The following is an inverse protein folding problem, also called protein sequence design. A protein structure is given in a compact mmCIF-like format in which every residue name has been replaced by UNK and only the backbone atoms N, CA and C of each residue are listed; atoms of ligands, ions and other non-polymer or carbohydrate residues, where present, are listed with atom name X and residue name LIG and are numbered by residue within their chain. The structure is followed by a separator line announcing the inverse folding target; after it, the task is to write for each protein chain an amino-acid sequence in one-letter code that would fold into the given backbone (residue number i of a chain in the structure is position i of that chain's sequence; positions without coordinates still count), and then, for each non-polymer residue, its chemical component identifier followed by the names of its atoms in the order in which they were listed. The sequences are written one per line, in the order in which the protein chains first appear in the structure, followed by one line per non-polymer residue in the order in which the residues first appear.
data_IF_743127132269
#
_entry.id   IF_743127132269
#
_cell.length_a   1.000
_cell.length_b   1.000
_cell.length_c   1.000
_cell.angle_alpha   90.00
_cell.angle_beta   90.00
_cell.angle_gamma   90.00
#
_symmetry.space_group_name_H-M   'P 1'
#
loop_
_entity.id
_entity.type
_entity.pdbx_description
1 polymer ?
#
# COMPACT_ATOMS: atom_id res chain seq x y z
N UNK A 1 -48.17 -27.68 -32.43
CA UNK A 1 -48.69 -27.67 -33.75
C UNK A 1 -49.27 -26.57 -34.28
N UNK A 2 -50.26 -26.18 -33.19
CA UNK A 2 -50.68 -24.64 -34.24
C UNK A 2 -49.78 -23.01 -34.18
N UNK A 3 -48.70 -22.85 -33.61
CA UNK A 3 -48.17 -21.92 -33.74
C UNK A 3 -47.07 -22.15 -34.73
N UNK A 4 -46.27 -23.27 -34.95
CA UNK A 4 -45.73 -22.92 -36.64
C UNK A 4 -46.24 -22.99 -37.30
N UNK A 5 -47.39 -23.37 -37.54
CA UNK A 5 -48.44 -23.67 -38.75
C UNK A 5 -48.48 -21.88 -39.06
N UNK A 6 -48.94 -21.45 -37.78
CA UNK A 6 -49.26 -19.66 -37.84
C UNK A 6 -48.07 -19.21 -38.13
N UNK A 7 -47.03 -19.53 -38.15
CA UNK A 7 -45.63 -18.31 -38.16
C UNK A 7 -44.92 -18.55 -39.64
N UNK A 8 -44.97 -19.83 -40.06
CA UNK A 8 -44.63 -20.33 -41.41
C UNK A 8 -45.85 -19.83 -42.21
N UNK A 9 -46.92 -19.77 -41.87
CA UNK A 9 -48.12 -19.36 -43.14
C UNK A 9 -48.03 -17.80 -42.75
N UNK A 10 -47.55 -17.12 -42.12
CA UNK A 10 -47.57 -15.66 -41.72
C UNK A 10 -45.96 -15.04 -42.41
N UNK A 11 -44.86 -16.37 -42.33
CA UNK A 11 -43.27 -15.61 -42.89
C UNK A 11 -43.73 -15.81 -44.48
N UNK A 12 -44.71 -17.04 -45.08
CA UNK A 12 -45.10 -16.87 -46.42
C UNK A 12 -45.71 -16.01 -47.35
N UNK A 13 -46.29 -15.39 -46.36
CA UNK A 13 -47.33 -14.12 -46.67
C UNK A 13 -46.75 -12.73 -47.06
N UNK A 14 -46.03 -12.58 -46.13
CA UNK A 14 -45.29 -11.32 -45.71
C UNK A 14 -44.10 -11.30 -45.90
N UNK A 15 -42.88 -12.27 -46.14
CA UNK A 15 -41.77 -11.82 -46.76
C UNK A 15 -41.95 -12.56 -48.04
N UNK A 16 -41.45 -11.75 -48.71
CA UNK A 16 -41.72 -12.09 -50.17
C UNK A 16 -40.11 -13.06 -50.69
N UNK A 17 -40.18 -13.79 -51.73
CA UNK A 17 -39.51 -14.72 -51.99
C UNK A 17 -38.29 -14.45 -52.19
N UNK A 18 -37.57 -13.22 -52.06
CA UNK A 18 -36.40 -13.05 -52.23
C UNK A 18 -35.95 -12.00 -50.87
N UNK A 19 -36.33 -12.03 -49.94
CA UNK A 19 -36.48 -11.10 -48.48
C UNK A 19 -35.78 -12.04 -47.70
N UNK A 20 -34.35 -12.27 -47.35
CA UNK A 20 -33.77 -12.85 -46.12
C UNK A 20 -34.74 -12.52 -44.49
N UNK A 21 -34.67 -12.72 -43.77
CA UNK A 21 -35.40 -12.34 -42.52
C UNK A 21 -34.62 -11.14 -41.74
N UNK A 22 -34.86 -10.36 -41.45
CA UNK A 22 -33.92 -9.97 -40.20
C UNK A 22 -33.82 -10.51 -39.20
N UNK A 23 -32.56 -10.05 -38.23
CA UNK A 23 -32.31 -10.54 -37.28
C UNK A 23 -33.31 -10.69 -36.10
N UNK A 24 -33.99 -9.48 -36.10
CA UNK A 24 -35.14 -9.54 -34.98
C UNK A 24 -36.32 -10.50 -35.55
N UNK A 25 -36.76 -10.96 -36.82
CA UNK A 25 -37.39 -12.00 -36.88
C UNK A 25 -37.27 -13.69 -36.41
N UNK A 26 -35.89 -13.80 -36.96
CA UNK A 26 -35.30 -15.01 -36.30
C UNK A 26 -35.49 -14.75 -34.86
N UNK A 27 -35.04 -14.12 -34.30
CA UNK A 27 -35.15 -13.98 -32.38
C UNK A 27 -36.70 -14.45 -32.05
N UNK A 28 -37.20 -13.36 -32.88
CA UNK A 28 -38.85 -13.73 -32.83
C UNK A 28 -39.46 -15.30 -32.82
N UNK A 29 -39.08 -15.99 -34.31
CA UNK A 29 -39.45 -17.19 -34.97
C UNK A 29 -38.81 -17.60 -33.71
N UNK A 30 -38.17 -17.70 -32.85
CA UNK A 30 -37.49 -18.97 -32.21
C UNK A 30 -37.77 -18.75 -30.48
N UNK A 31 -38.31 -17.18 -30.56
CA UNK A 31 -39.14 -16.93 -29.32
C UNK A 31 -40.57 -17.51 -29.72
N UNK A 32 -41.23 -17.96 -30.42
CA UNK A 32 -42.73 -18.24 -30.31
C UNK A 32 -42.77 -19.76 -30.69
N UNK A 33 -41.04 -19.98 -30.87
CA UNK A 33 -40.98 -22.11 -31.42
C UNK A 33 -40.33 -21.96 -29.42
N UNK A 34 -40.66 -21.26 -28.61
CA UNK A 34 -39.90 -21.56 -27.38
C UNK A 34 -38.41 -22.30 -27.32
N UNK A 35 -37.54 -21.94 -28.62
CA UNK A 35 -35.96 -22.24 -28.26
C UNK A 35 -35.32 -21.12 -27.49
N UNK A 36 -35.38 -21.03 -26.46
CA UNK A 36 -34.80 -20.18 -25.74
C UNK A 36 -33.02 -20.31 -25.90
N UNK A 37 -32.35 -21.32 -25.94
CA UNK A 37 -31.40 -21.21 -26.51
C UNK A 37 -30.83 -20.30 -27.76
N UNK A 38 -31.83 -20.49 -28.74
CA UNK A 38 -31.58 -20.22 -30.21
C UNK A 38 -31.98 -18.59 -30.15
N UNK A 39 -32.89 -18.33 -29.11
CA UNK A 39 -33.38 -16.62 -28.78
C UNK A 39 -31.77 -16.34 -28.13
N UNK A 40 -31.42 -16.47 -27.22
CA UNK A 40 -29.85 -15.59 -26.57
C UNK A 40 -28.90 -15.70 -27.15
N UNK A 41 -28.56 -16.44 -28.06
CA UNK A 41 -27.51 -17.06 -29.38
C UNK A 41 -27.72 -15.56 -30.37
N UNK A 42 -28.91 -15.66 -30.61
CA UNK A 42 -29.46 -14.72 -31.58
C UNK A 42 -29.16 -13.49 -31.38
N UNK A 43 -29.78 -13.25 -30.04
CA UNK A 43 -29.83 -11.61 -29.58
C UNK A 43 -28.05 -11.47 -29.32
N UNK A 44 -27.07 -12.36 -28.80
CA UNK A 44 -26.08 -11.98 -28.76
C UNK A 44 -25.16 -11.81 -29.56
N UNK A 45 -25.38 -11.91 -30.97
CA UNK A 45 -24.72 -11.46 -32.30
C UNK A 45 -25.86 -10.70 -32.84
N UNK A 46 -27.05 -10.35 -33.11
CA UNK A 46 -27.92 -9.02 -32.89
C UNK A 46 -27.59 -7.82 -32.67
N UNK A 47 -27.94 -8.07 -31.29
CA UNK A 47 -27.21 -6.79 -30.48
C UNK A 47 -26.47 -6.31 -29.89
N UNK A 48 -25.69 -6.97 -30.09
CA UNK A 48 -24.37 -6.03 -29.83
C UNK A 48 -23.77 -5.80 -28.77
N UNK A 49 -24.79 -6.17 -27.85
CA UNK A 49 -24.72 -5.55 -26.08
C UNK A 49 -25.09 -6.43 -25.23
N UNK A 50 -23.72 -6.98 -24.07
CA UNK A 50 -23.76 -8.19 -22.98
C UNK A 50 -24.72 -7.97 -22.44
N UNK A 51 -25.20 -7.03 -22.42
CA UNK A 51 -26.45 -6.12 -21.35
C UNK A 51 -27.57 -6.85 -21.39
N UNK A 52 -28.83 -7.07 -22.45
CA UNK A 52 -29.30 -6.83 -23.13
C UNK A 52 -29.76 -8.69 -22.59
N UNK A 53 -28.43 -9.78 -23.10
CA UNK A 53 -28.28 -11.11 -23.22
C UNK A 53 -28.35 -11.69 -21.73
N UNK A 54 -27.37 -10.78 -20.77
CA UNK A 54 -27.43 -11.19 -19.47
C UNK A 54 -28.74 -11.27 -18.48
N UNK A 55 -28.85 -10.06 -19.02
CA UNK A 55 -30.51 -9.58 -18.01
C UNK A 55 -31.60 -10.45 -18.54
N UNK A 56 -31.44 -10.66 -19.63
CA UNK A 56 -32.75 -11.67 -20.39
C UNK A 56 -32.57 -13.39 -19.78
N UNK A 57 -31.18 -13.95 -19.79
CA UNK A 57 -30.70 -15.34 -19.53
C UNK A 57 -31.10 -15.15 -17.87
N UNK A 58 -30.82 -14.25 -17.18
CA UNK A 58 -30.64 -13.60 -15.92
C UNK A 58 -32.16 -13.89 -15.58
N UNK A 59 -33.25 -13.69 -16.09
CA UNK A 59 -34.69 -13.55 -15.88
C UNK A 59 -35.51 -14.99 -15.97
N UNK A 60 -34.82 -15.27 -17.58
CA UNK A 60 -35.20 -16.35 -17.75
C UNK A 60 -34.80 -17.96 -16.25
N UNK A 61 -33.88 -17.59 -15.80
CA UNK A 61 -33.28 -18.41 -15.19
C UNK A 61 -34.08 -18.31 -13.40
N UNK A 62 -34.13 -17.15 -13.34
CA UNK A 62 -35.22 -17.10 -12.39
C UNK A 62 -36.84 -17.35 -12.66
N UNK A 63 -36.72 -17.33 -13.77
CA UNK A 63 -38.08 -18.03 -13.78
C UNK A 63 -38.24 -19.46 -14.33
N UNK A 64 -36.96 -20.32 -14.00
CA UNK A 64 -36.69 -21.59 -13.88
C UNK A 64 -37.33 -22.34 -15.28
N UNK A 65 -37.01 -21.26 -16.29
CA UNK A 65 -37.75 -21.81 -17.87
C UNK A 65 -36.04 -22.31 -18.44
N UNK A 66 -34.66 -22.46 -17.88
CA UNK A 66 -33.59 -22.84 -18.06
C UNK A 66 -33.26 -23.92 -17.67
N UNK A 67 -33.31 -24.49 -18.17
CA UNK A 67 -32.45 -26.36 -17.66
C UNK A 67 -30.94 -25.32 -16.89
N UNK A 68 -30.17 -25.95 -15.57
CA UNK A 68 -28.99 -25.61 -15.08
C UNK A 68 -28.57 -27.00 -15.56
N UNK A 69 -27.75 -27.11 -17.15
CA UNK A 69 -26.82 -27.85 -17.43
C UNK A 69 -25.36 -27.09 -17.35
N UNK A 70 -24.79 -27.76 -16.55
CA UNK A 70 -23.24 -26.98 -16.93
C UNK A 70 -22.67 -26.69 -17.86
N UNK A 71 -22.27 -26.01 -18.17
CA UNK A 71 -21.20 -25.82 -19.91
C UNK A 71 -20.18 -26.88 -19.20
N UNK A 72 -19.36 -27.46 -20.50
CA UNK A 72 -18.28 -28.19 -20.72
C UNK A 72 -16.91 -27.10 -19.79
N UNK A 73 -17.32 -26.04 -19.15
CA UNK A 73 -16.08 -25.57 -19.06
C UNK A 73 -16.23 -24.99 -17.51
N UNK A 74 -17.63 -25.88 -16.87
CA UNK A 74 -17.92 -26.06 -15.06
C UNK A 74 -18.94 -24.50 -14.59
N UNK A 75 -19.20 -23.85 -15.75
CA UNK A 75 -20.57 -22.42 -15.14
C UNK A 75 -21.43 -23.13 -15.82
N UNK A 76 -22.65 -22.48 -15.62
CA UNK A 76 -23.57 -21.98 -15.79
C UNK A 76 -23.74 -20.97 -17.38
N UNK A 77 -25.05 -20.89 -17.93
CA UNK A 77 -24.99 -20.02 -19.19
C UNK A 77 -25.36 -18.99 -18.75
N UNK A 78 -25.97 -18.81 -17.63
CA UNK A 78 -26.28 -17.26 -16.98
C UNK A 78 -25.41 -17.03 -16.07
N UNK A 79 -24.41 -17.30 -15.79
CA UNK A 79 -23.01 -17.21 -15.20
C UNK A 79 -21.96 -16.48 -16.00
N UNK A 80 -21.83 -17.40 -17.23
CA UNK A 80 -21.19 -17.15 -17.91
C UNK A 80 -21.37 -15.76 -18.66
N UNK A 81 -22.86 -15.58 -18.67
CA UNK A 81 -22.92 -13.93 -19.37
C UNK A 81 -22.77 -13.17 -18.47
N UNK A 82 -23.31 -12.88 -17.61
CA UNK A 82 -23.21 -12.42 -16.51
C UNK A 82 -21.90 -11.97 -16.33
N UNK A 83 -20.95 -12.93 -16.08
CA UNK A 83 -19.37 -12.24 -16.14
C UNK A 83 -18.87 -11.65 -17.36
N UNK A 84 -19.16 -11.98 -18.68
CA UNK A 84 -18.76 -11.38 -19.84
C UNK A 84 -19.55 -9.87 -19.90
N UNK A 85 -20.78 -9.83 -19.13
CA UNK A 85 -21.00 -8.74 -19.10
C UNK A 85 -20.31 -7.38 -17.77
N UNK A 86 -19.97 -8.11 -16.86
CA UNK A 86 -19.44 -7.58 -15.68
C UNK A 86 -18.19 -6.82 -16.62
N UNK A 87 -16.96 -8.46 -17.28
CA UNK A 87 -15.99 -7.70 -17.69
C UNK A 87 -15.85 -6.72 -18.65
N UNK A 88 -16.90 -6.34 -19.39
CA UNK A 88 -17.29 -5.25 -20.25
C UNK A 88 -17.73 -4.06 -19.17
N UNK A 89 -18.41 -3.88 -18.20
CA UNK A 89 -18.22 -2.95 -17.36
C UNK A 89 -17.02 -2.43 -16.83
N UNK A 90 -16.32 -3.37 -16.55
CA UNK A 90 -14.70 -3.34 -15.82
C UNK A 90 -14.27 -2.42 -17.16
N UNK A 91 -14.31 -2.18 -18.08
CA UNK A 91 -13.44 -1.65 -19.14
C UNK A 91 -14.39 0.02 -19.01
N UNK A 92 -15.08 0.63 -18.54
CA UNK A 92 -15.90 1.88 -18.57
C UNK A 92 -15.05 2.15 -17.30
N UNK A 93 -14.93 3.63 -17.55
CA UNK A 93 -14.22 4.69 -16.56
C UNK A 93 -14.99 4.47 -14.88
N UNK A 94 -16.50 4.31 -14.96
CA UNK A 94 -17.05 5.09 -14.00
C UNK A 94 -18.25 4.04 -13.69
N UNK A 95 -18.55 2.63 -14.78
CA UNK A 95 -18.96 1.90 -14.54
C UNK A 95 -18.51 0.20 -13.65
N UNK A 96 -16.86 0.32 -13.82
CA UNK A 96 -16.44 -0.83 -13.31
C UNK A 96 -16.95 -1.38 -11.54
N UNK A 97 -17.19 -0.25 -11.09
CA UNK A 97 -17.88 -0.33 -9.53
C UNK A 97 -19.41 -1.25 -9.74
N UNK A 98 -20.50 -1.22 -10.41
CA UNK A 98 -21.25 -1.85 -10.37
C UNK A 98 -20.56 -3.30 -11.41
N UNK A 99 -19.76 -3.38 -12.05
CA UNK A 99 -19.42 -4.53 -12.40
C UNK A 99 -18.88 -5.44 -11.12
N UNK A 100 -18.24 -4.91 -10.01
CA UNK A 100 -18.28 -5.69 -8.54
C UNK A 100 -18.85 -6.22 -8.18
N UNK A 101 -20.36 -5.63 -8.24
CA UNK A 101 -21.26 -5.90 -7.50
C UNK A 101 -22.23 -7.58 -8.51
N UNK A 102 -21.88 -7.59 -9.89
CA UNK A 102 -22.45 -8.66 -10.97
C UNK A 102 -21.33 -9.71 -10.29
N UNK A 103 -20.40 -9.43 -9.83
CA UNK A 103 -19.23 -10.80 -10.07
C UNK A 103 -19.31 -11.25 -8.48
N UNK A 104 -20.10 -10.15 -7.79
CA UNK A 104 -20.64 -11.19 -6.13
C UNK A 104 -21.57 -12.06 -6.55
N UNK A 105 -22.40 -11.65 -7.50
CA UNK A 105 -23.88 -12.17 -7.90
C UNK A 105 -23.19 -13.89 -8.49
N UNK A 106 -22.26 -13.77 -9.02
CA UNK A 106 -21.73 -15.12 -9.61
C UNK A 106 -21.18 -16.39 -8.91
N UNK A 107 -21.68 -16.90 -8.86
CA UNK A 107 -21.57 -18.59 -7.58
C UNK A 107 -20.19 -18.86 -7.67
N UNK A 108 -19.36 -19.11 -8.67
CA UNK A 108 -18.25 -19.95 -9.10
C UNK A 108 -17.16 -19.45 -9.39
N UNK A 109 -17.22 -18.57 -10.26
CA UNK A 109 -15.80 -18.13 -10.85
C UNK A 109 -16.09 -16.81 -11.00
N UNK A 110 -17.21 -15.87 -9.83
CA UNK A 110 -17.50 -14.49 -9.45
C UNK A 110 -16.04 -13.74 -9.01
N UNK A 111 -15.70 -14.53 -7.93
CA UNK A 111 -14.24 -14.01 -7.06
C UNK A 111 -12.88 -14.13 -7.84
N UNK A 112 -12.69 -15.33 -8.69
CA UNK A 112 -11.30 -15.18 -9.69
C UNK A 112 -11.45 -14.23 -10.52
N UNK A 113 -12.27 -14.01 -11.15
CA UNK A 113 -12.81 -12.95 -11.55
C UNK A 113 -12.52 -11.21 -11.64
N UNK A 114 -13.39 -10.92 -10.25
CA UNK A 114 -12.70 -9.83 -9.35
C UNK A 114 -11.68 -9.71 -9.22
N UNK A 115 -11.08 -10.74 -8.89
CA UNK A 115 -9.60 -10.52 -8.11
C UNK A 115 -8.36 -10.35 -9.61
N UNK A 116 -8.84 -10.70 -10.91
CA UNK A 116 -8.55 -10.39 -12.18
C UNK A 116 -8.44 -9.18 -12.72
N UNK A 117 -9.72 -8.65 -12.05
CA UNK A 117 -9.96 -7.74 -12.94
C UNK A 117 -9.32 -6.42 -12.08
N UNK A 118 -9.65 -6.33 -10.80
CA UNK A 118 -9.63 -5.09 -10.09
C UNK A 118 -8.09 -4.54 -10.04
N UNK A 119 -7.19 -5.65 -10.32
CA UNK A 119 -5.74 -5.38 -10.49
C UNK A 119 -5.18 -4.41 -11.59
N UNK A 120 -6.14 -4.98 -12.80
CA UNK A 120 -6.03 -3.65 -14.10
C UNK A 120 -7.03 -2.80 -14.46
N UNK A 121 -8.02 -1.92 -12.81
CA UNK A 121 -8.21 -1.03 -12.39
C UNK A 121 -6.69 0.53 -12.85
N UNK A 122 -7.16 1.52 -13.54
CA UNK A 122 -6.10 2.31 -13.73
C UNK A 122 -6.10 3.72 -12.54
N UNK A 123 -5.41 3.06 -11.71
CA UNK A 123 -5.38 4.25 -10.19
C UNK A 123 -4.75 5.16 -10.19
N UNK A 124 -4.98 6.03 -10.81
CA UNK A 124 -4.92 7.28 -11.57
C UNK A 124 -4.37 8.22 -10.29
N UNK A 125 -5.73 8.53 -9.56
CA UNK A 125 -5.92 9.13 -8.48
C UNK A 125 -6.27 8.82 -6.94
N UNK A 126 -5.44 9.09 -6.12
CA UNK A 126 -5.22 8.33 -5.24
C UNK A 126 -6.99 8.17 -3.87
N UNK A 127 -7.44 9.19 -4.07
CA UNK A 127 -9.29 8.64 -3.95
C UNK A 127 -9.69 7.75 -4.94
N UNK A 128 -9.57 7.16 -6.05
CA UNK A 128 -9.91 6.23 -6.61
C UNK A 128 -9.34 4.82 -6.00
N UNK A 129 -7.93 5.00 -5.47
CA UNK A 129 -7.41 3.38 -4.82
C UNK A 129 -7.60 3.57 -3.82
N UNK A 130 -8.11 4.36 -2.79
CA UNK A 130 -8.99 4.11 -1.86
C UNK A 130 -10.24 3.59 -1.97
N UNK A 131 -10.67 4.21 -2.51
CA UNK A 131 -12.05 3.36 -3.09
C UNK A 131 -11.95 1.70 -3.33
N UNK A 132 -11.33 1.19 -4.14
CA UNK A 132 -10.75 0.28 -4.94
C UNK A 132 -10.43 -0.28 -3.08
N UNK A 133 -9.75 -0.43 -2.71
CA UNK A 133 -9.28 -0.85 -1.29
C UNK A 133 -10.31 -0.89 -0.53
N UNK A 134 -11.08 -0.08 -0.25
CA UNK A 134 -12.29 -0.11 0.48
C UNK A 134 -13.40 -1.60 0.09
N UNK A 135 -13.43 -1.70 -1.27
CA UNK A 135 -13.90 -2.83 -2.48
C UNK A 135 -13.29 -4.05 -1.52
N UNK A 136 -11.99 -4.32 -1.90
CA UNK A 136 -11.29 -5.22 -1.54
C UNK A 136 -11.09 -5.85 -0.20
N UNK A 137 -10.94 -4.91 0.92
CA UNK A 137 -10.72 -4.95 2.31
C UNK A 137 -12.71 -5.85 2.74
N UNK A 138 -13.32 -4.88 2.21
CA UNK A 138 -14.90 -5.56 2.57
C UNK A 138 -15.14 -6.80 2.23
N UNK A 139 -14.51 -7.49 0.98
CA UNK A 139 -14.87 -8.71 0.47
C UNK A 139 -13.19 -9.65 0.83
N UNK A 140 -12.24 -9.41 2.19
CA UNK A 140 -10.92 -10.00 2.47
C UNK A 140 -10.04 -10.55 1.43
N UNK A 141 -9.92 -9.58 0.46
CA UNK A 141 -9.23 -9.62 -0.89
C UNK A 141 -7.91 -8.92 -0.33
N UNK A 142 -7.11 -9.89 0.40
CA UNK A 142 -5.89 -9.20 1.15
C UNK A 142 -4.51 -9.11 0.41
N UNK A 143 -4.55 -10.46 -0.63
CA UNK A 143 -3.31 -10.07 -1.71
C UNK A 143 -3.50 -9.01 -2.53
N UNK A 144 -4.83 -8.79 -2.88
CA UNK A 144 -5.20 -7.93 -3.71
C UNK A 144 -4.91 -6.08 -3.64
N UNK A 145 -5.21 -6.11 -2.19
CA UNK A 145 -4.96 -4.91 -0.72
C UNK A 145 -3.43 -4.79 -0.94
N UNK A 146 -2.67 -5.85 -0.77
CA UNK A 146 -1.56 -5.63 -0.69
C UNK A 146 -0.22 -5.09 -2.48
N UNK A 147 -1.05 -5.79 -3.12
CA UNK A 147 -0.49 -5.77 -4.65
C UNK A 147 -1.09 -3.80 -5.04
N UNK A 148 -2.46 -3.82 -4.80
CA UNK A 148 -2.51 -2.45 -4.59
C UNK A 148 -1.93 -1.37 -3.97
N UNK A 149 -1.89 -1.19 -2.78
CA UNK A 149 -0.71 -0.65 -2.04
C UNK A 149 0.83 -0.46 -2.13
N UNK A 150 1.27 -1.85 -2.43
CA UNK A 150 2.72 -1.72 -3.33
C UNK A 150 2.41 -0.83 -4.70
N UNK A 151 2.09 -0.74 -5.49
CA UNK A 151 1.81 -0.08 -6.66
C UNK A 151 1.60 1.52 -6.21
N UNK A 152 1.09 1.58 -5.65
CA UNK A 152 0.92 3.15 -4.99
C UNK A 152 1.72 3.80 -4.40
N UNK A 153 2.20 3.32 -3.41
CA UNK A 153 3.70 3.29 -2.63
C UNK A 153 5.07 3.55 -3.82
N UNK A 154 5.47 2.47 -4.69
CA UNK A 154 5.93 2.67 -5.11
C UNK A 154 5.65 4.20 -6.23
N UNK A 155 4.13 4.47 -6.76
CA UNK A 155 4.26 6.09 -7.51
C UNK A 155 4.59 6.72 -6.78
N UNK A 156 4.06 6.47 -5.23
CA UNK A 156 4.42 8.30 -4.48
C UNK A 156 5.64 8.21 -4.64
N UNK A 157 6.54 7.28 -4.07
CA UNK A 157 8.40 7.29 -4.24
C UNK A 157 8.44 7.95 -5.56
N UNK A 158 8.27 7.58 -6.55
CA UNK A 158 8.60 8.20 -7.84
C UNK A 158 8.22 9.59 -7.83
N UNK A 159 7.13 9.95 -7.80
CA UNK A 159 6.62 11.42 -7.62
C UNK A 159 7.39 12.25 -6.21
N UNK A 160 8.34 11.50 -5.21
CA UNK A 160 9.33 12.22 -4.50
C UNK A 160 8.08 11.94 -3.00
N UNK A 161 7.11 12.07 -2.70
CA UNK A 161 6.40 11.91 -1.94
C UNK A 161 6.45 10.86 -0.54
N UNK A 162 7.70 11.13 0.04
CA UNK A 162 7.95 10.13 0.53
C UNK A 162 7.07 9.62 2.43
N UNK A 163 6.44 10.61 2.63
CA UNK A 163 5.33 10.13 3.69
C UNK A 163 4.26 9.47 3.06
N UNK A 164 3.26 9.95 2.05
CA UNK A 164 2.52 9.12 1.19
C UNK A 164 3.25 7.68 0.66
N UNK A 165 4.32 7.53 0.67
CA UNK A 165 4.77 6.30 0.10
C UNK A 165 4.71 5.45 1.57
N UNK A 166 5.21 5.81 2.33
CA UNK A 166 5.47 5.26 3.53
C UNK A 166 4.32 4.54 4.18
N UNK A 167 2.92 5.01 4.05
CA UNK A 167 1.57 5.42 4.50
C UNK A 167 1.31 4.10 3.87
N UNK A 168 1.39 4.20 2.27
CA UNK A 168 1.00 3.10 1.91
C UNK A 168 1.23 1.39 1.69
N UNK A 169 3.39 2.07 2.06
CA UNK A 169 4.02 0.52 2.56
C UNK A 169 3.29 0.29 4.05
N UNK A 170 3.22 0.87 4.93
CA UNK A 170 2.44 0.63 6.34
C UNK A 170 1.53 -0.38 6.24
N UNK A 171 0.49 0.26 5.34
CA UNK A 171 -1.13 -0.82 4.57
C UNK A 171 -0.73 -1.83 4.00
N UNK A 172 0.74 -1.93 3.11
CA UNK A 172 1.25 -3.23 2.50
C UNK A 172 1.59 -4.23 3.45
N UNK A 173 1.78 -3.53 4.62
CA UNK A 173 2.71 -4.61 5.40
C UNK A 173 4.20 -5.04 4.95
N UNK A 174 4.30 -4.03 4.22
CA UNK A 174 6.25 -4.60 3.33
C UNK A 174 6.82 -4.14 4.17
N UNK A 175 7.25 -4.57 5.52
CA UNK A 175 8.80 -4.50 5.76
C UNK A 175 9.95 -3.87 5.13
N UNK A 176 9.75 -4.63 4.05
CA UNK A 176 11.41 -4.50 3.46
C UNK A 176 11.20 -3.19 2.53
N UNK A 177 10.31 -2.37 2.31
CA UNK A 177 9.85 -1.22 1.38
C UNK A 177 9.80 -0.09 2.39
N UNK A 178 8.95 -0.36 3.43
CA UNK A 178 9.31 0.53 4.83
C UNK A 178 10.57 0.61 5.22
N UNK A 179 11.58 -0.23 5.15
CA UNK A 179 12.92 -0.09 5.80
C UNK A 179 13.42 1.08 4.63
N UNK A 180 13.62 0.74 3.39
CA UNK A 180 14.19 1.60 1.83
C UNK A 180 13.74 2.76 2.63
N UNK A 181 12.15 3.13 2.57
CA UNK A 181 11.72 4.46 3.01
C UNK A 181 12.41 5.24 3.87
N UNK A 182 12.98 4.21 4.92
CA UNK A 182 12.69 4.58 6.30
C UNK A 182 14.43 5.46 5.98
N UNK A 183 15.19 4.79 5.55
CA UNK A 183 16.77 4.79 4.93
C UNK A 183 16.88 6.29 3.88
N UNK A 184 15.91 6.21 3.34
CA UNK A 184 15.64 7.81 2.61
C UNK A 184 15.33 8.70 3.36
N UNK A 185 14.55 8.65 4.31
CA UNK A 185 13.97 10.10 5.54
C UNK A 185 15.20 10.06 6.13
N UNK A 186 15.95 8.95 6.94
CA UNK A 186 17.59 9.29 7.30
C UNK A 186 18.35 10.23 6.34
N UNK A 187 18.82 9.71 5.56
CA UNK A 187 19.56 10.38 4.51
C UNK A 187 19.39 11.86 4.60
N UNK A 188 17.86 12.29 4.05
CA UNK A 188 17.23 13.70 3.78
C UNK A 188 18.02 14.42 5.22
N UNK A 189 17.60 13.85 6.25
CA UNK A 189 18.28 13.91 7.54
C UNK A 189 19.81 14.47 7.88
N UNK A 190 20.15 13.31 7.22
CA UNK A 190 21.63 13.69 7.36
C UNK A 190 22.05 15.32 6.11
N UNK A 191 21.48 15.31 5.14
CA UNK A 191 22.00 16.29 4.33
C UNK A 191 20.92 17.55 4.38
N UNK A 192 19.93 17.69 5.19
CA UNK A 192 19.12 18.95 5.51
C UNK A 192 18.95 19.31 6.93
N UNK A 193 19.86 18.44 7.78
CA UNK A 193 18.98 18.77 9.43
C UNK A 193 17.58 18.46 10.03
N UNK A 194 16.71 18.62 8.80
CA UNK A 194 15.35 18.21 8.91
C UNK A 194 14.64 17.34 8.94
N UNK A 195 13.12 16.29 9.26
CA UNK A 195 12.89 15.79 8.96
C UNK A 195 11.46 16.58 7.54
N UNK A 196 11.38 15.28 6.64
CA UNK A 196 9.90 16.10 5.85
C UNK A 196 8.95 15.22 6.28
N UNK A 197 7.61 15.35 6.21
CA UNK A 197 6.34 15.00 6.74
C UNK A 197 6.02 14.42 7.96
N UNK A 198 6.56 15.58 9.08
CA UNK A 198 6.65 15.40 10.61
C UNK A 198 5.64 14.42 11.12
N UNK A 199 3.79 14.92 10.88
CA UNK A 199 3.02 14.84 11.13
C UNK A 199 2.65 13.10 10.94
N UNK A 200 3.05 12.64 9.90
CA UNK A 200 3.18 11.33 9.44
C UNK A 200 4.01 10.34 10.61
N UNK A 201 4.75 10.72 10.62
CA UNK A 201 6.21 10.07 11.47
C UNK A 201 5.61 10.16 13.04
N UNK A 202 5.06 11.20 13.36
CA UNK A 202 4.51 11.50 15.18
C UNK A 202 3.45 10.75 15.28
N UNK A 203 2.87 10.65 13.89
CA UNK A 203 1.80 9.21 13.87
C UNK A 203 1.66 8.09 13.48
N UNK A 204 2.98 7.32 13.73
CA UNK A 204 3.17 5.90 13.63
C UNK A 204 2.73 4.94 14.24
N UNK A 205 2.69 5.80 15.86
CA UNK A 205 2.02 4.82 16.43
C UNK A 205 2.54 3.13 16.62
N UNK A 206 1.77 1.98 16.74
CA UNK A 206 2.48 0.60 16.56
C UNK A 206 3.11 -0.08 15.70
N UNK A 207 2.44 0.71 14.20
CA UNK A 207 3.04 0.91 12.74
C UNK A 207 4.63 0.76 12.55
N UNK A 208 4.95 1.31 13.64
CA UNK A 208 6.92 1.31 14.05
C UNK A 208 7.15 0.08 13.90
N UNK A 209 6.89 -0.73 14.31
CA UNK A 209 7.17 -2.06 14.97
C UNK A 209 7.27 -3.12 13.45
N UNK A 210 6.93 -2.39 12.20
CA UNK A 210 6.75 -3.05 10.83
C UNK A 210 8.06 -3.46 10.53
N UNK A 211 9.45 -2.33 10.52
CA UNK A 211 10.36 -2.82 10.80
C UNK A 211 11.24 -2.35 11.52
N UNK A 212 12.77 -2.57 12.02
CA UNK A 212 13.53 -1.91 13.11
C UNK A 212 14.07 -0.68 12.29
N UNK A 213 14.07 -0.47 11.07
CA UNK A 213 14.49 1.13 10.64
C UNK A 213 13.78 1.80 10.73
N UNK A 214 12.45 1.35 10.41
CA UNK A 214 11.11 2.24 10.99
C UNK A 214 10.54 2.83 12.09
N UNK A 215 11.40 1.74 13.27
CA UNK A 215 11.57 1.98 14.39
C UNK A 215 12.16 2.99 14.97
N UNK A 216 13.58 2.70 14.17
CA UNK A 216 14.74 3.78 14.41
C UNK A 216 14.38 5.40 14.07
N UNK A 217 13.42 5.47 13.31
CA UNK A 217 13.23 6.92 12.60
C UNK A 217 12.30 6.96 13.50
N UNK A 218 10.55 6.36 14.06
CA UNK A 218 9.82 7.01 15.01
C UNK A 218 10.39 7.18 16.43
N UNK A 219 11.07 6.23 16.66
CA UNK A 219 11.98 6.52 18.05
C UNK A 219 13.04 7.89 18.40
N UNK A 220 13.84 7.87 16.97
CA UNK A 220 14.61 9.25 16.48
C UNK A 220 13.97 10.86 16.77
N UNK A 221 12.45 10.57 16.12
CA UNK A 221 11.57 11.42 15.95
C UNK A 221 11.23 11.57 16.93
N UNK A 222 10.87 11.05 18.17
CA UNK A 222 10.51 10.97 19.54
C UNK A 222 11.56 11.95 20.65
N UNK A 223 12.73 11.82 20.38
CA UNK A 223 13.85 12.37 21.05
C UNK A 223 13.87 13.51 20.48
N UNK A 224 13.29 14.16 19.15
CA UNK A 224 13.17 15.64 18.85
C UNK A 224 12.23 16.47 19.75
N UNK A 225 11.24 15.43 19.68
CA UNK A 225 9.90 15.80 19.94
C UNK A 225 10.72 16.39 21.57
N UNK A 226 11.12 15.41 22.57
CA UNK A 226 11.24 15.36 23.90
C UNK A 226 12.30 16.56 24.19
N UNK A 227 12.87 16.89 22.98
CA UNK A 227 13.62 17.65 23.36
C UNK A 227 13.24 19.19 23.02
N UNK A 228 12.12 19.16 21.87
CA UNK A 228 11.68 20.22 21.96
C UNK A 228 10.65 20.75 22.65
N UNK A 229 10.41 19.73 24.28
CA UNK A 229 9.48 20.14 25.20
C UNK A 229 10.39 20.02 26.25
N UNK A 230 11.38 20.48 26.09
CA UNK A 230 12.73 20.09 27.50
C UNK A 230 12.97 19.39 28.23
N UNK A 231 12.62 18.08 27.87
CA UNK A 231 12.84 17.09 28.68
C UNK A 231 14.24 16.09 28.36
N UNK A 232 14.64 16.92 28.83
CA UNK A 232 16.34 16.83 28.25
C UNK A 232 16.88 15.39 28.60
N UNK A 233 16.64 15.13 30.19
CA UNK A 233 16.40 13.79 30.82
C UNK A 233 15.95 12.73 30.19
N UNK A 234 14.49 12.37 29.76
CA UNK A 234 14.16 11.67 28.84
C UNK A 234 14.86 11.70 27.38
N UNK A 235 15.01 12.75 26.63
CA UNK A 235 15.47 12.48 25.27
C UNK A 235 17.13 12.12 25.50
N UNK A 236 17.93 12.58 26.54
CA UNK A 236 19.24 11.70 26.74
C UNK A 236 19.15 10.02 26.62
N UNK A 237 18.23 9.39 27.39
CA UNK A 237 18.00 7.90 28.04
C UNK A 237 17.84 7.79 26.62
N UNK A 238 16.60 8.52 25.84
CA UNK A 238 15.99 7.77 24.53
C UNK A 238 17.41 7.62 23.95
N UNK A 239 17.91 8.27 23.46
CA UNK A 239 19.68 8.48 22.50
C UNK A 239 20.17 7.87 22.54
N UNK A 240 20.76 7.29 24.02
CA UNK A 240 21.50 6.72 24.48
C UNK A 240 20.66 5.00 24.02
N UNK A 241 19.26 5.25 24.38
CA UNK A 241 18.88 3.63 23.76
C UNK A 241 18.94 3.08 22.42
N UNK A 242 18.77 4.35 21.58
CA UNK A 242 19.20 3.75 20.59
C UNK A 242 20.26 4.01 19.45
N UNK A 243 21.68 4.25 20.12
CA UNK A 243 22.91 4.02 19.91
C UNK A 243 23.18 2.75 20.73
N UNK A 244 22.52 2.39 21.37
CA UNK A 244 23.32 0.86 22.52
C UNK A 244 22.42 -0.25 21.97
N UNK A 245 21.29 -0.15 21.54
CA UNK A 245 20.26 -0.74 20.60
C UNK A 245 20.54 -1.34 19.15
N UNK A 246 21.65 -1.15 18.83
CA UNK A 246 22.55 -1.01 17.42
C UNK A 246 21.56 -0.90 16.38
N UNK A 247 20.35 -0.19 16.22
CA UNK A 247 18.77 -0.29 15.62
C UNK A 247 19.33 1.08 15.16
N UNK A 248 20.06 1.30 14.98
CA UNK A 248 20.69 2.73 14.33
C UNK A 248 21.55 2.30 12.87
N UNK A 249 21.44 2.79 11.61
CA UNK A 249 22.26 2.40 10.86
C UNK A 249 23.87 2.63 11.23
N UNK A 250 24.56 2.36 10.97
CA UNK A 250 26.26 3.01 11.08
C UNK A 250 26.48 4.05 10.31
N UNK A 251 26.15 4.36 9.30
CA UNK A 251 25.88 5.93 8.77
C UNK A 251 25.64 6.92 9.44
N UNK A 252 24.60 6.24 10.25
CA UNK A 252 23.84 7.78 10.55
C UNK A 252 24.42 8.20 12.53
N UNK A 253 24.95 6.98 12.70
CA UNK A 253 26.26 6.93 14.07
C UNK A 253 26.73 8.55 14.36
N UNK A 254 27.18 8.98 13.19
CA UNK A 254 28.03 10.57 13.34
C UNK A 254 26.62 11.69 13.67
N UNK A 255 25.59 11.19 12.83
CA UNK A 255 24.74 12.43 13.26
C UNK A 255 24.02 12.32 14.55
N UNK A 256 23.88 10.93 15.35
CA UNK A 256 23.12 10.58 16.52
C UNK A 256 23.90 11.18 17.72
N UNK A 257 25.82 11.31 17.46
CA UNK A 257 26.07 11.11 18.64
C UNK A 257 26.67 13.14 18.43
N UNK A 258 26.24 13.52 17.37
CA UNK A 258 26.45 15.11 17.23
C UNK A 258 25.03 15.26 17.75
N UNK A 259 23.98 15.07 17.64
CA UNK A 259 22.54 15.52 17.73
C UNK A 259 22.90 15.29 19.85
N UNK A 260 23.60 14.29 20.40
CA UNK A 260 23.48 14.71 21.97
C UNK A 260 24.86 15.69 22.22
N UNK A 261 25.33 16.16 21.29
CA UNK A 261 26.68 17.61 21.88
C UNK A 261 25.57 18.88 22.58
N UNK A 262 24.04 19.40 22.10
CA UNK A 262 23.71 20.06 22.60
C UNK A 262 23.20 19.65 24.13
N UNK A 263 22.94 18.34 24.52
CA UNK A 263 22.79 17.51 25.36
C UNK A 263 23.73 17.51 26.64
N UNK A 264 24.52 17.24 26.22
CA UNK A 264 26.18 17.13 26.75
C UNK A 264 26.89 18.56 27.25
N UNK A 265 26.42 20.13 26.65
CA UNK A 265 26.97 21.30 26.84
C UNK A 265 25.93 21.41 27.10
N UNK A 266 25.36 20.74 28.07
CA UNK A 266 23.76 21.99 28.94
C UNK A 266 24.72 22.41 30.66
N UNK A 267 24.27 23.47 31.31
CA UNK A 267 24.37 23.66 32.38
C UNK A 267 24.32 22.62 33.67
N UNK A 268 22.96 21.88 33.26
CA UNK A 268 22.99 21.15 34.31
C UNK A 268 23.15 19.72 33.39
N UNK A 269 24.18 18.64 34.32
CA UNK A 269 24.07 17.55 34.32
C UNK A 269 23.21 16.63 33.90
N UNK A 270 23.11 16.00 32.23
CA UNK A 270 21.96 15.50 31.67
C UNK A 270 22.16 13.94 32.07
N UNK A 271 23.82 13.89 31.57
CA UNK A 271 24.12 12.12 31.44
C UNK A 271 24.63 11.98 32.56
N UNK A 272 24.89 10.75 32.99
CA UNK A 272 25.90 10.48 33.92
C UNK A 272 26.71 9.98 33.59
N UNK A 273 27.72 9.23 34.62
CA UNK A 273 29.13 8.96 34.37
C UNK A 273 29.31 7.76 33.56
N UNK A 274 28.36 6.69 33.84
CA UNK A 274 28.05 5.40 33.16
C UNK A 274 28.12 5.91 31.47
N UNK A 275 26.69 6.96 31.29
CA UNK A 275 25.89 7.18 29.98
C UNK A 275 27.03 7.96 29.17
N UNK A 276 28.05 8.79 29.83
CA UNK A 276 29.02 9.12 29.35
C UNK A 276 30.13 8.35 29.07
N UNK A 277 30.44 7.27 29.53
CA UNK A 277 31.68 6.17 29.06
C UNK A 277 30.83 5.51 27.85
N UNK A 278 29.65 4.83 28.03
CA UNK A 278 28.60 4.24 26.74
C UNK A 278 29.10 5.13 25.49
N UNK A 279 28.85 6.48 25.67
CA UNK A 279 28.80 7.50 24.79
C UNK A 279 30.32 7.54 23.87
N UNK A 280 31.43 7.49 24.75
CA UNK A 280 32.48 7.69 24.67
C UNK A 280 32.66 6.04 23.85
N UNK A 281 32.39 4.94 23.87
CA UNK A 281 32.69 3.93 23.46
C UNK A 281 32.03 3.81 22.30
N UNK A 282 30.31 4.22 21.72
CA UNK A 282 30.33 4.52 20.70
C UNK A 282 30.68 5.15 19.62
N UNK A 283 32.01 6.40 19.98
CA UNK A 283 32.25 7.13 19.57
C UNK A 283 33.77 6.49 19.39
N UNK A 284 34.70 5.47 20.05
CA UNK A 284 35.43 4.79 19.83
C UNK A 284 35.55 4.00 18.81
N UNK A 285 34.33 3.06 18.65
CA UNK A 285 33.62 1.94 17.94
C UNK A 285 33.72 3.09 16.12
N UNK A 286 33.08 3.73 16.32
CA UNK A 286 32.80 4.71 15.51
C UNK A 286 34.11 5.56 14.30
N UNK A 287 34.99 5.85 14.91
CA UNK A 287 36.68 5.54 14.75
C UNK A 287 37.49 4.55 14.71
N UNK A 288 37.20 3.50 15.20
CA UNK A 288 37.99 2.27 14.75
C UNK A 288 37.14 1.78 13.32
N UNK A 289 36.18 1.52 13.30
CA UNK A 289 34.91 1.31 11.95
C UNK A 289 35.93 1.84 10.76
N UNK A 290 35.73 2.92 11.20
CA UNK A 290 36.50 4.19 9.78
C UNK A 290 37.86 3.78 9.25
N UNK A 291 39.02 3.76 10.42
CA UNK A 291 39.95 3.54 9.98
C UNK A 291 40.43 1.97 8.85
N UNK A 292 39.10 1.46 9.02
CA UNK A 292 39.28 0.14 7.74
C UNK A 292 38.92 0.36 6.42
N UNK A 293 38.08 1.35 6.45
CA UNK A 293 36.86 1.88 5.19
C UNK A 293 37.19 2.71 3.85
N UNK A 294 38.02 3.92 4.20
CA UNK A 294 38.90 4.88 3.39
C UNK A 294 39.99 5.88 3.99
N UNK A 295 40.98 5.61 3.21
CA UNK A 295 41.22 6.93 3.19
C UNK A 295 40.56 8.07 2.13
N UNK A 296 40.35 8.83 1.78
CA UNK A 296 40.46 10.17 1.10
C UNK A 296 39.26 11.52 1.23
N UNK A 297 39.58 12.40 1.34
CA UNK A 297 38.92 13.69 0.81
C UNK A 297 37.47 14.54 1.47
N UNK A 298 37.26 14.06 3.13
CA UNK A 298 35.98 14.52 3.41
C UNK A 298 36.71 14.62 4.99
N UNK A 299 37.74 14.64 5.48
CA UNK A 299 38.72 14.06 6.62
C UNK A 299 38.57 15.29 7.01
N UNK A 300 38.23 16.64 7.11
CA UNK A 300 38.66 17.40 7.81
C UNK A 300 36.81 18.36 8.68
N UNK A 301 36.37 18.28 8.04
CA UNK A 301 34.95 18.36 8.66
C UNK A 301 34.60 17.41 9.40
N UNK A 302 34.77 15.74 9.28
CA UNK A 302 34.11 14.75 10.11
C UNK A 302 35.27 14.48 10.83
N UNK A 303 36.29 14.98 10.86
CA UNK A 303 37.83 14.92 12.23
C UNK A 303 37.06 16.21 13.25
N UNK A 304 36.89 17.46 12.41
CA UNK A 304 36.18 18.18 14.02
C UNK A 304 35.48 18.47 14.23
N UNK A 305 34.23 17.44 13.96
CA UNK A 305 33.51 17.05 14.81
C UNK A 305 33.94 15.57 15.45
N UNK A 306 34.72 14.78 15.44
CA UNK A 306 34.92 13.89 16.50
C UNK A 306 36.02 14.54 17.54
N UNK A 307 36.75 15.54 16.94
CA UNK A 307 37.49 16.78 18.50
C UNK A 307 36.46 17.50 18.84
N UNK A 308 34.93 18.22 18.48
CA UNK A 308 34.23 18.64 18.94
C UNK A 308 33.50 17.45 20.23
N UNK A 309 32.85 16.23 19.31
CA UNK A 309 32.37 15.05 20.22
C UNK A 309 33.45 14.87 21.94
N UNK A 310 34.56 14.71 21.66
CA UNK A 310 35.74 13.92 22.31
C UNK A 310 35.72 15.19 23.63
N UNK A 311 35.49 16.17 22.85
CA UNK A 311 36.05 17.46 24.28
C UNK A 311 34.82 17.95 25.10
N UNK A 312 33.25 17.79 24.54
CA UNK A 312 32.11 18.06 25.10
C UNK A 312 31.97 16.70 25.55
N UNK A 313 32.46 15.45 25.57
CA UNK A 313 31.96 14.32 26.59
C UNK A 313 33.01 14.44 27.54
N UNK A 314 34.80 14.50 27.96
CA UNK A 314 35.15 15.12 28.59
C UNK A 314 34.80 16.40 29.56
N UNK A 315 34.19 16.93 28.97
CA UNK A 315 33.85 18.33 29.82
C UNK A 315 32.48 17.76 30.34
N UNK A 316 31.64 17.21 29.94
CA UNK A 316 30.81 16.63 30.61
C UNK A 316 30.98 15.77 31.82
N UNK A 317 31.85 14.95 31.47
CA UNK A 317 32.44 13.60 32.42
C UNK A 317 33.32 14.21 33.73
N UNK A 318 34.06 15.78 33.15
CA UNK A 318 34.64 16.58 34.31
C UNK A 318 33.03 16.90 35.41
N UNK A 319 32.25 17.59 34.61
CA UNK A 319 30.87 17.97 35.52
C UNK A 319 30.81 17.14 36.06
N UNK A 320 30.28 15.88 35.96
CA UNK A 320 29.79 14.69 36.24
C UNK A 320 30.34 14.27 37.54
N UNK A 321 31.79 13.95 37.63
CA UNK A 321 32.75 13.35 38.65
C UNK A 321 32.25 14.32 40.01
N UNK A 322 32.27 16.25 39.57
CA UNK A 322 32.86 16.63 40.72
C UNK A 322 31.25 16.85 41.13
N UNK A 323 30.14 16.58 40.56
CA UNK A 323 28.41 16.79 40.85
C UNK A 323 28.25 15.12 41.66
N UNK A 324 28.46 13.94 41.68
CA UNK A 324 28.53 12.56 41.73
C UNK A 324 29.89 12.55 42.89
N UNK A 325 30.47 13.03 43.16
CA UNK A 325 31.62 12.96 44.19
C UNK A 325 30.90 13.64 44.83
N UNK A 326 30.48 14.93 44.62
CA UNK A 326 29.74 15.96 46.03
C UNK A 326 28.92 15.50 46.51
N UNK A 327 28.10 14.19 46.15
CA UNK A 327 26.55 14.04 46.43
C UNK A 327 26.99 12.22 46.96
N UNK A 328 28.04 11.50 46.73
CA UNK A 328 28.43 10.38 47.74
C UNK A 328 29.08 11.07 49.34
N UNK A 329 30.27 12.31 49.39
CA UNK A 329 30.39 13.01 50.47
C UNK A 329 29.38 13.54 51.85
N UNK A 330 28.21 13.48 51.38
CA UNK A 330 27.41 13.91 52.26
C UNK A 330 26.65 13.30 53.44
#
# INVERSE_FOLDING_TARGET
MSYNLILQSSMDMFLGEESSPEPLDTILMAAFEFELHQVIKECSVALSNWWFVAHLTDLLDHCKLLQSHNLYFGSNMREFLLLEYASGLFSHHSLWQLGVDYFDHCPEYGRVYLELHIERIPLNTEQKALKVLRICEQRQMHEQVRSICKIMAMKALRNNRLGSALSWSIRAKDAAFATLISDRFLKDYCERGRFSDLDLIDNLGPSMLLSDRLTFLGKYREFHRLYGEKRFSEAARLLLMLMTAHIAPCSFWMTLLTDALPLLEQKEVIFSAEQTYELMQCLEDLTAGKLDKQKLQDDDVETMKVEMLRLALARNLARVIVKEGTLEGS
#
